data_IF_990511789174
#
_entry.id   IF_990511789174
#
_cell.length_a   1.000
_cell.length_b   1.000
_cell.length_c   1.000
_cell.angle_alpha   90.00
_cell.angle_beta   90.00
_cell.angle_gamma   90.00
#
_symmetry.space_group_name_H-M   'P 1'
#
loop_
_entity.id
_entity.type
_entity.pdbx_description
1 polymer ?
#
# COMPACT_ATOMS: atom_id res chain seq x y z
N UNK A 1 -6.55 -12.28 65.38
CA UNK A 1 -6.21 -13.06 64.12
C UNK A 1 -6.61 -12.55 62.87
N UNK A 2 -6.38 -11.36 62.37
CA UNK A 2 -6.93 -11.01 61.49
C UNK A 2 -5.78 -11.59 60.17
N UNK A 3 -6.40 -12.20 59.17
CA UNK A 3 -5.61 -12.61 57.76
C UNK A 3 -6.89 -11.72 56.76
N UNK A 4 -5.78 -10.78 56.56
CA UNK A 4 -6.59 -9.80 55.49
C UNK A 4 -6.19 -10.32 54.07
N UNK A 5 -6.68 -10.97 53.60
CA UNK A 5 -6.42 -12.09 52.16
C UNK A 5 -6.41 -10.85 50.98
N UNK A 6 -5.32 -10.63 50.82
CA UNK A 6 -5.57 -9.06 49.22
C UNK A 6 -5.52 -9.86 47.98
N UNK A 7 -6.42 -10.43 47.62
CA UNK A 7 -6.67 -11.00 46.57
C UNK A 7 -6.28 -9.95 45.49
N UNK A 8 -4.91 -9.98 44.60
CA UNK A 8 -4.58 -9.67 43.07
C UNK A 8 -4.93 -10.20 41.88
N UNK A 9 -5.99 -9.76 41.22
CA UNK A 9 -6.34 -9.92 39.63
C UNK A 9 -5.62 -9.42 39.32
N UNK A 10 -4.64 -9.81 38.63
CA UNK A 10 -3.52 -9.49 37.49
C UNK A 10 -4.47 -9.93 36.18
N UNK A 11 -4.47 -9.49 35.29
CA UNK A 11 -5.03 -9.92 33.85
C UNK A 11 -4.43 -10.19 33.00
N UNK A 12 -3.91 -11.39 32.62
CA UNK A 12 -2.84 -11.13 31.25
C UNK A 12 -3.47 -11.74 30.51
N UNK A 13 -3.33 -11.06 28.84
CA UNK A 13 -3.99 -11.12 28.30
C UNK A 13 -3.39 -12.31 27.39
N UNK A 14 -4.14 -13.31 26.65
CA UNK A 14 -3.82 -14.29 26.37
C UNK A 14 -2.97 -14.45 25.14
N UNK A 15 -1.99 -14.86 24.96
CA UNK A 15 -0.81 -15.23 23.94
C UNK A 15 -1.34 -15.32 22.48
N UNK A 16 -2.57 -15.80 22.26
CA UNK A 16 -3.19 -16.01 20.83
C UNK A 16 -3.23 -14.38 19.93
N UNK A 17 -3.57 -13.27 21.35
CA UNK A 17 -3.75 -12.30 20.64
C UNK A 17 -2.26 -11.37 19.97
N UNK A 18 -1.42 -11.99 20.86
CA UNK A 18 0.04 -11.32 19.53
C UNK A 18 0.31 -11.54 18.17
N UNK A 19 -0.43 -12.99 18.03
CA UNK A 19 -0.42 -13.34 16.48
C UNK A 19 -1.22 -12.30 15.52
N UNK A 20 -2.41 -11.53 16.25
CA UNK A 20 -2.90 -10.66 15.10
C UNK A 20 -2.16 -8.89 14.88
N UNK A 21 -1.24 -8.72 16.24
CA UNK A 21 -0.34 -7.63 16.30
C UNK A 21 0.23 -7.68 15.69
N UNK A 22 0.84 -8.56 14.70
CA UNK A 22 1.90 -8.46 13.91
C UNK A 22 2.42 -8.63 12.33
N UNK A 23 1.29 -7.91 11.67
CA UNK A 23 1.15 -7.59 10.66
C UNK A 23 1.17 -6.27 10.14
N UNK A 24 1.87 -5.45 10.91
CA UNK A 24 2.04 -3.87 10.56
C UNK A 24 3.15 -4.29 8.96
N UNK A 25 2.14 -4.20 7.78
CA UNK A 25 3.02 -4.48 6.58
C UNK A 25 3.92 -3.01 6.34
N UNK A 26 5.62 -3.53 6.59
CA UNK A 26 6.20 -1.70 6.61
C UNK A 26 5.29 -1.29 5.04
N UNK A 27 5.70 -0.30 5.87
CA UNK A 27 5.13 1.24 4.54
C UNK A 27 5.94 0.97 3.47
N UNK A 28 5.56 0.47 2.14
CA UNK A 28 6.07 0.00 0.86
C UNK A 28 6.72 1.36 -0.29
N UNK A 29 5.67 2.23 0.39
CA UNK A 29 6.04 3.80 0.14
C UNK A 29 6.47 5.14 0.52
N UNK A 30 7.05 5.92 0.56
CA UNK A 30 7.99 7.44 0.98
C UNK A 30 6.81 8.15 1.47
N UNK A 31 6.14 7.46 2.87
CA UNK A 31 5.18 8.36 3.50
C UNK A 31 5.57 10.02 3.48
N UNK A 32 7.07 10.07 3.91
CA UNK A 32 7.00 11.66 3.80
C UNK A 32 7.19 12.49 2.17
N UNK A 33 7.56 12.10 1.27
CA UNK A 33 6.71 12.12 -0.41
C UNK A 33 5.52 11.95 0.01
N UNK A 34 5.10 11.22 -0.39
CA UNK A 34 3.34 11.32 -0.40
C UNK A 34 2.37 10.54 0.75
N UNK A 35 1.92 11.72 1.57
CA UNK A 35 1.14 11.17 2.45
C UNK A 35 -0.59 11.04 2.03
N UNK A 36 -0.37 11.39 0.90
CA UNK A 36 -1.84 10.72 0.93
C UNK A 36 -1.80 9.22 0.15
N UNK A 37 -1.03 8.54 -0.22
CA UNK A 37 -0.56 7.36 -0.01
C UNK A 37 -0.84 6.43 0.52
N UNK A 38 -1.00 4.90 0.48
CA UNK A 38 -0.93 4.19 1.31
C UNK A 38 -0.75 2.84 0.71
N UNK A 39 -0.43 1.73 1.62
CA UNK A 39 -0.09 0.26 1.19
C UNK A 39 -0.72 -0.04 -0.12
N UNK A 40 -2.14 0.36 -0.22
CA UNK A 40 -2.90 -0.57 -1.26
C UNK A 40 -3.00 0.73 -2.70
N UNK A 41 -3.08 1.90 -2.08
CA UNK A 41 -3.31 2.95 -2.82
C UNK A 41 -2.19 3.95 -3.03
N UNK A 42 -2.18 4.01 -4.63
CA UNK A 42 -0.83 5.00 -5.24
C UNK A 42 -1.07 6.28 -5.43
N UNK A 43 -0.94 7.51 -5.06
CA UNK A 43 -1.35 8.65 -5.91
C UNK A 43 -1.04 9.03 -6.94
N UNK A 44 -1.10 10.28 -8.07
CA UNK A 44 -0.64 10.02 -8.96
C UNK A 44 0.77 10.56 -9.11
N UNK A 45 1.26 11.90 -8.58
CA UNK A 45 3.24 11.70 -8.01
C UNK A 45 3.49 10.75 -7.83
N UNK A 46 3.60 9.65 -7.01
CA UNK A 46 3.95 8.73 -6.89
C UNK A 46 4.16 7.32 -7.85
N UNK A 47 2.69 7.52 -8.86
CA UNK A 47 2.49 6.42 -10.16
C UNK A 47 3.67 7.39 -10.98
N UNK A 48 3.73 8.25 -11.22
CA UNK A 48 5.06 9.41 -12.28
C UNK A 48 5.99 8.90 -12.13
N UNK A 49 6.28 9.32 -10.83
CA UNK A 49 7.53 8.67 -9.92
C UNK A 49 8.10 7.42 -10.28
N UNK A 50 7.57 6.32 -9.92
CA UNK A 50 7.07 4.57 -10.17
C UNK A 50 7.99 4.72 -11.53
N UNK A 51 6.68 4.73 -12.62
CA UNK A 51 7.24 4.75 -13.96
C UNK A 51 8.68 5.98 -14.76
N UNK A 52 8.96 7.08 -13.68
CA UNK A 52 9.42 7.81 -14.38
C UNK A 52 9.47 8.23 -15.50
N UNK A 53 8.30 8.37 -15.97
CA UNK A 53 7.16 9.45 -17.18
C UNK A 53 6.58 10.48 -16.63
N UNK A 54 6.10 10.96 -17.71
CA UNK A 54 5.36 12.16 -17.75
C UNK A 54 3.83 11.78 -18.10
N UNK A 55 3.07 12.58 -17.07
CA UNK A 55 1.54 12.56 -17.56
C UNK A 55 0.94 11.96 -18.81
N UNK A 56 1.75 12.58 -19.37
CA UNK A 56 1.13 12.22 -20.88
C UNK A 56 1.05 11.03 -21.46
N UNK A 57 2.42 10.06 -20.73
CA UNK A 57 2.65 9.01 -20.84
C UNK A 57 1.64 7.72 -20.37
N UNK A 58 1.17 8.06 -19.18
CA UNK A 58 0.46 7.61 -18.45
C UNK A 58 -1.15 7.82 -19.63
N UNK A 59 -1.69 8.71 -20.03
CA UNK A 59 -2.65 8.90 -20.82
C UNK A 59 -2.47 7.61 -22.18
N UNK A 60 -1.31 8.30 -22.78
CA UNK A 60 -1.33 7.09 -23.80
C UNK A 60 -1.55 5.88 -23.49
N UNK A 61 -0.72 5.22 -22.34
CA UNK A 61 -1.27 3.88 -22.43
C UNK A 61 -2.50 3.41 -21.85
N UNK A 62 -2.74 4.36 -21.17
CA UNK A 62 -4.49 4.03 -20.86
C UNK A 62 -5.47 4.09 -22.69
N UNK A 63 -5.13 4.52 -23.39
CA UNK A 63 -5.41 4.32 -24.63
C UNK A 63 -5.05 3.24 -25.29
N UNK A 64 -3.99 3.19 -25.42
CA UNK A 64 -3.27 2.20 -26.24
C UNK A 64 -2.66 0.62 -26.10
N UNK A 65 -2.86 0.34 -24.26
CA UNK A 65 -2.31 -0.32 -23.69
C UNK A 65 -3.05 -0.91 -22.26
N UNK A 66 -4.27 -0.68 -22.25
CA UNK A 66 -5.19 -0.91 -21.03
C UNK A 66 -4.83 -0.79 -19.57
N UNK A 67 -3.68 0.56 -19.72
CA UNK A 67 -3.42 0.97 -18.47
C UNK A 67 -4.89 0.66 -17.25
N UNK A 68 -4.40 0.21 -15.87
CA UNK A 68 -5.53 0.33 -14.89
C UNK A 68 -5.84 1.86 -14.90
N UNK A 69 -7.37 1.74 -14.77
CA UNK A 69 -8.53 2.81 -14.54
C UNK A 69 -8.37 3.97 -13.07
N UNK A 70 -7.86 4.77 -12.85
CA UNK A 70 -8.20 5.03 -11.47
C UNK A 70 -9.43 5.13 -10.68
N UNK A 71 -8.95 4.43 -9.31
CA UNK A 71 -10.29 4.56 -8.62
C UNK A 71 -11.08 5.68 -8.55
N UNK A 72 -10.11 7.11 -8.51
CA UNK A 72 -10.70 8.12 -8.23
C UNK A 72 -10.08 9.09 -9.38
N UNK A 73 -11.13 10.37 -9.77
CA UNK A 73 -10.51 11.33 -10.69
C UNK A 73 -10.44 12.28 -9.80
N UNK A 74 -10.46 12.72 -8.77
CA UNK A 74 -10.24 13.75 -8.47
C UNK A 74 -10.12 13.48 -6.49
N UNK A 75 -8.86 13.49 -6.01
CA UNK A 75 -7.42 13.55 -7.13
C UNK A 75 -6.97 12.21 -7.41
N UNK A 76 -6.65 11.75 -8.52
CA UNK A 76 -6.34 10.83 -9.35
C UNK A 76 -5.44 9.54 -8.13
N UNK A 77 -5.98 8.36 -8.20
CA UNK A 77 -5.58 7.49 -7.04
C UNK A 77 -5.81 6.12 -7.89
N UNK A 78 -4.38 5.46 -7.64
CA UNK A 78 -4.36 4.03 -8.46
C UNK A 78 -4.69 3.24 -6.93
N UNK A 79 -4.92 1.69 -7.39
CA UNK A 79 -4.64 0.84 -6.88
C UNK A 79 -3.33 -0.10 -6.91
N UNK A 80 -2.39 0.14 -6.10
CA UNK A 80 -0.74 -0.67 -6.08
C UNK A 80 -0.74 -2.05 -6.77
N UNK A 81 -2.16 -3.14 -6.41
CA UNK A 81 -2.19 -4.34 -6.59
C UNK A 81 -2.07 -4.05 -8.90
N UNK A 82 -3.34 -3.57 -9.16
CA UNK A 82 -3.50 -3.48 -10.51
C UNK A 82 -2.57 -2.76 -11.52
N UNK A 83 -1.45 -1.68 -11.01
CA UNK A 83 -1.01 -0.94 -11.37
C UNK A 83 0.53 -2.10 -11.42
N UNK A 84 1.18 -2.93 -10.11
CA UNK A 84 1.91 -3.33 -10.49
C UNK A 84 1.79 -5.18 -10.93
N UNK A 85 0.09 -5.69 -11.08
CA UNK A 85 0.11 -6.49 -11.81
C UNK A 85 -0.03 -5.87 -13.45
N UNK A 86 -0.02 -4.71 -14.06
CA UNK A 86 -0.05 -4.51 -15.46
C UNK A 86 1.09 -4.66 -15.21
N UNK A 87 2.32 -3.77 -14.59
CA UNK A 87 4.10 -3.64 -14.74
C UNK A 87 4.23 -5.10 -15.12
N UNK A 88 3.55 -5.95 -14.30
CA UNK A 88 3.90 -7.77 -14.40
C UNK A 88 3.45 -8.23 -16.44
N UNK A 89 2.26 -8.02 -15.99
CA UNK A 89 1.93 -8.58 -17.68
C UNK A 89 1.97 -7.76 -18.84
N UNK A 90 1.91 -6.50 -18.56
CA UNK A 90 1.64 -5.69 -19.90
C UNK A 90 2.68 -4.49 -19.62
N UNK A 91 3.42 -3.97 -18.75
CA UNK A 91 4.26 -3.32 -18.56
C UNK A 91 5.87 -3.08 -19.13
N UNK A 92 5.58 -3.56 -20.66
CA UNK A 92 6.80 -3.64 -21.32
C UNK A 92 7.76 -2.28 -21.05
N UNK A 93 8.91 -2.99 -20.19
CA UNK A 93 10.35 -2.32 -19.71
C UNK A 93 10.81 -3.78 -19.48
N UNK A 94 10.55 -4.67 -20.39
CA UNK A 94 11.64 -6.21 -20.99
C UNK A 94 12.78 -5.48 -21.57
N UNK A 95 14.12 -4.85 -21.11
CA UNK A 95 14.92 -4.91 -21.60
C UNK A 95 15.34 -6.36 -22.29
N UNK A 96 15.50 -6.64 -22.81
CA UNK A 96 15.83 -7.51 -23.74
C UNK A 96 17.37 -7.86 -23.14
N UNK A 97 17.57 -8.72 -22.54
CA UNK A 97 19.18 -9.25 -22.12
C UNK A 97 19.28 -10.90 -22.83
#
# INVERSE_FOLDING_TARGET
>A
MNLANNYTFTYQAPSFLNDFASKKEQAVYDVCKYPESSNSIMCHQEVLDFFQKGRTTIIQWRKERGFPEPISKAPLRWLRSAVMEWVEHQGGFKKAS
#
